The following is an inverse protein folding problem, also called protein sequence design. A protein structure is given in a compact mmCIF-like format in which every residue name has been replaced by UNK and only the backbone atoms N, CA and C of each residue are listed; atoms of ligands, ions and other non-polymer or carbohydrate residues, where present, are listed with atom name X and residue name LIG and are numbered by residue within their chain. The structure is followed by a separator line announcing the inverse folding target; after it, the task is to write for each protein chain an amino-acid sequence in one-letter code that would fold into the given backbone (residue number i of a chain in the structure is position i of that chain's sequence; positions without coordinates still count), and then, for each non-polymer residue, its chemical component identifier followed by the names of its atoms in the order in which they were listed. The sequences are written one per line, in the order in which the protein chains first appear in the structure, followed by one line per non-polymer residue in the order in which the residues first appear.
data_IF_656503823229
#
_entry.id   IF_656503823229
#
_cell.length_a   1.000
_cell.length_b   1.000
_cell.length_c   1.000
_cell.angle_alpha   90.00
_cell.angle_beta   90.00
_cell.angle_gamma   90.00
#
_symmetry.space_group_name_H-M   'P 1'
#
loop_
_entity.id
_entity.type
_entity.pdbx_description
1 polymer ?
#
# COMPACT_ATOMS: atom_id res chain seq x y z
N UNK A 1 27.23 13.84 42.30
CA UNK A 1 26.94 12.52 42.39
C UNK A 1 25.68 12.38 41.23
N UNK A 2 26.34 12.72 40.01
CA UNK A 2 27.07 11.97 38.50
C UNK A 2 26.00 10.83 38.59
N UNK A 3 25.03 10.69 37.67
CA UNK A 3 24.85 9.64 36.37
C UNK A 3 24.51 10.04 35.12
N UNK A 4 25.09 10.27 34.29
CA UNK A 4 24.77 10.53 32.97
C UNK A 4 24.94 9.24 32.08
N UNK A 5 23.50 8.91 31.46
CA UNK A 5 23.21 7.77 30.77
C UNK A 5 23.89 8.23 29.35
N UNK A 6 24.54 7.64 28.78
CA UNK A 6 24.69 7.65 27.32
C UNK A 6 24.53 6.86 26.57
N UNK A 7 23.15 7.20 26.12
CA UNK A 7 22.56 6.24 24.90
C UNK A 7 23.37 6.15 23.53
N UNK A 8 24.35 5.05 23.52
CA UNK A 8 24.96 5.10 21.87
C UNK A 8 24.07 4.45 21.19
N UNK A 9 23.30 5.37 20.31
CA UNK A 9 22.80 4.76 18.63
C UNK A 9 23.84 4.56 17.78
N UNK A 10 23.68 2.95 17.87
CA UNK A 10 24.09 1.98 16.97
C UNK A 10 23.64 2.61 15.34
N UNK A 11 24.26 3.51 14.79
CA UNK A 11 23.91 2.69 13.52
C UNK A 11 24.60 1.90 12.82
N UNK A 12 23.64 0.95 12.46
CA UNK A 12 24.03 -0.29 11.94
C UNK A 12 23.60 0.16 10.28
N UNK A 13 24.31 0.67 9.56
CA UNK A 13 24.77 0.88 8.35
C UNK A 13 24.74 -0.80 8.02
N UNK A 14 23.19 -1.51 7.99
CA UNK A 14 23.28 -2.56 6.75
C UNK A 14 23.10 -1.85 5.13
N UNK A 15 23.82 -2.63 4.74
CA UNK A 15 23.49 -2.58 2.86
C UNK A 15 22.35 -3.46 2.73
N UNK A 16 21.13 -3.33 2.59
CA UNK A 16 20.19 -3.45 2.40
C UNK A 16 20.12 -3.55 0.83
N UNK A 17 19.94 -4.26 0.52
CA UNK A 17 20.01 -4.84 -0.84
C UNK A 17 18.74 -4.02 -1.46
N UNK A 18 18.73 -3.27 -1.94
CA UNK A 18 17.24 -2.58 -2.70
C UNK A 18 15.93 -3.37 -2.91
N UNK A 19 14.72 -3.24 -1.99
CA UNK A 19 13.75 -3.85 -1.76
C UNK A 19 13.02 -4.25 -3.07
N UNK A 20 12.53 -5.52 -3.03
CA UNK A 20 11.53 -6.04 -4.69
C UNK A 20 10.27 -5.47 -4.50
N UNK A 21 9.68 -4.47 -5.30
CA UNK A 21 8.87 -3.80 -5.59
C UNK A 21 7.73 -4.86 -6.53
N UNK A 22 6.70 -5.19 -5.86
CA UNK A 22 5.49 -5.65 -6.57
C UNK A 22 4.25 -5.15 -6.51
N UNK A 23 3.76 -4.26 -7.78
CA UNK A 23 2.73 -3.51 -7.99
C UNK A 23 1.70 -4.64 -8.79
N UNK A 24 0.30 -4.68 -7.73
CA UNK A 24 -0.42 -5.56 -8.24
C UNK A 24 -1.60 -4.57 -8.41
N UNK A 25 -2.41 -4.63 -9.60
CA UNK A 25 -3.40 -3.68 -10.13
C UNK A 25 -4.77 -4.61 -10.38
N UNK A 26 -5.48 -5.17 -10.10
CA UNK A 26 -6.89 -4.82 -10.78
C UNK A 26 -8.30 -4.13 -11.49
N UNK A 27 -8.72 -4.54 -12.32
CA UNK A 27 -9.40 -4.13 -13.11
C UNK A 27 -10.75 -3.94 -12.58
N UNK A 28 -11.49 -3.30 -12.38
CA UNK A 28 -12.78 -2.74 -12.19
C UNK A 28 -13.02 -3.11 -10.66
N UNK A 29 -12.33 -3.58 -9.93
CA UNK A 29 -12.27 -3.80 -8.19
C UNK A 29 -12.84 -2.65 -7.39
N UNK A 30 -13.96 -2.77 -6.59
CA UNK A 30 -14.78 -1.90 -6.47
C UNK A 30 -13.81 -1.19 -4.55
N UNK A 31 -13.61 -0.16 -4.27
CA UNK A 31 -13.20 -0.01 -3.11
C UNK A 31 -13.78 -1.02 -1.73
N UNK A 32 -15.22 -0.85 -1.91
CA UNK A 32 -15.61 -1.67 -0.90
C UNK A 32 -15.85 -4.07 -0.89
N UNK A 33 -15.00 -3.92 -1.67
CA UNK A 33 -14.62 -5.43 -1.78
C UNK A 33 -13.51 -5.84 -0.94
N UNK A 34 -12.87 -5.19 -0.44
CA UNK A 34 -12.38 -5.14 0.48
C UNK A 34 -12.75 -5.58 2.58
N UNK A 35 -12.27 -6.95 3.35
CA UNK A 35 -13.15 -6.52 4.63
C UNK A 35 -14.74 -6.63 4.25
N UNK A 36 -15.47 -6.80 2.97
CA UNK A 36 -16.65 -7.18 3.09
C UNK A 36 -17.56 -8.36 3.73
N UNK A 37 -18.34 -8.70 4.46
CA UNK A 37 -18.67 -9.71 4.95
C UNK A 37 -19.95 -10.38 3.88
N UNK A 38 -19.95 -10.06 2.89
CA UNK A 38 -20.46 -10.96 1.66
C UNK A 38 -19.41 -11.67 0.57
N UNK A 39 -18.35 -11.11 0.47
CA UNK A 39 -17.33 -11.23 -0.34
C UNK A 39 -15.87 -11.68 0.07
N UNK A 40 -15.61 -13.18 0.05
CA UNK A 40 -14.66 -13.07 0.66
C UNK A 40 -13.26 -13.34 -0.23
N UNK A 41 -12.50 -12.21 0.32
CA UNK A 41 -10.93 -11.94 -0.10
C UNK A 41 -9.91 -12.46 0.84
N UNK A 42 -9.72 -14.07 1.42
CA UNK A 42 -8.92 -14.03 2.22
C UNK A 42 -7.36 -13.50 2.58
N UNK A 43 -6.81 -13.69 1.10
CA UNK A 43 -5.36 -13.24 0.45
C UNK A 43 -5.30 -11.35 0.85
N UNK A 44 -6.24 -10.92 0.38
CA UNK A 44 -6.26 -9.49 0.48
C UNK A 44 -6.39 -8.97 1.89
N UNK A 45 -7.81 -9.59 2.92
CA UNK A 45 -7.62 -9.03 4.08
C UNK A 45 -6.26 -9.19 4.90
N UNK A 46 -5.84 -10.66 4.83
CA UNK A 46 -4.50 -11.24 5.43
C UNK A 46 -3.54 -9.96 4.71
N UNK A 47 -3.51 -9.62 3.94
CA UNK A 47 -2.70 -8.13 3.12
C UNK A 47 -3.08 -6.89 4.09
N UNK A 48 -4.04 -6.48 3.76
CA UNK A 48 -4.50 -5.59 4.68
C UNK A 48 -4.61 -5.54 6.34
N UNK A 49 -4.38 -6.48 6.86
CA UNK A 49 -4.47 -6.78 8.30
C UNK A 49 -2.67 -6.83 8.80
N UNK A 50 -2.13 -6.64 7.45
CA UNK A 50 -0.44 -6.48 7.89
C UNK A 50 0.51 -5.46 7.58
N UNK A 51 -0.79 -4.71 6.48
CA UNK A 51 -0.23 -3.23 5.90
C UNK A 51 -0.58 -1.77 6.54
N UNK A 52 -0.29 -1.16 5.68
CA UNK A 52 -1.04 0.05 5.65
C UNK A 52 -2.48 0.75 4.67
N UNK A 53 -3.53 0.37 4.92
CA UNK A 53 -4.61 0.78 4.04
C UNK A 53 -5.41 2.08 3.96
N UNK A 54 -5.27 2.41 2.49
CA UNK A 54 -5.49 3.76 2.33
C UNK A 54 -7.05 3.69 2.28
N UNK A 55 -7.75 4.39 2.92
CA UNK A 55 -9.59 4.36 2.85
C UNK A 55 -10.33 5.19 1.92
N UNK A 56 -9.23 6.60 1.55
CA UNK A 56 -9.14 7.27 0.56
C UNK A 56 -8.64 7.25 -0.80
N UNK A 57 -8.67 6.85 -1.18
CA UNK A 57 -7.98 6.17 -2.44
C UNK A 57 -8.56 6.57 -4.03
N UNK A 58 -7.83 7.30 -4.49
CA UNK A 58 -9.25 7.92 -5.93
C UNK A 58 -8.27 7.92 -7.26
N UNK A 59 -8.75 7.30 -8.57
CA UNK A 59 -8.76 7.95 -9.54
C UNK A 59 -9.04 8.96 -9.65
N UNK A 60 -7.80 9.58 -10.83
CA UNK A 60 -9.08 10.73 -11.21
C UNK A 60 -9.54 10.94 -12.19
N UNK A 61 -10.64 10.09 -12.38
CA UNK A 61 -11.23 9.80 -13.54
C UNK A 61 -10.81 10.17 -14.94
N UNK A 62 -11.96 10.40 -16.11
CA UNK A 62 -11.65 10.55 -17.16
C UNK A 62 -13.32 11.52 -17.55
N UNK A 63 -12.35 12.23 -18.59
CA UNK A 63 -13.96 13.31 -19.44
C UNK A 63 -14.44 12.48 -20.57
N UNK A 64 -13.75 11.30 -20.90
CA UNK A 64 -14.31 10.47 -21.82
C UNK A 64 -15.09 9.10 -21.03
N UNK A 65 -16.01 8.51 -21.51
CA UNK A 65 -16.02 6.63 -21.39
C UNK A 65 -14.87 6.11 -21.59
N UNK A 66 -14.82 4.69 -20.61
CA UNK A 66 -13.92 4.23 -20.75
C UNK A 66 -12.22 4.56 -20.02
N UNK A 67 -12.72 5.06 -18.89
CA UNK A 67 -12.37 5.56 -17.51
C UNK A 67 -10.74 4.57 -17.50
N UNK A 68 -11.06 3.39 -17.42
CA UNK A 68 -9.57 2.20 -17.38
C UNK A 68 -8.18 2.57 -18.62
N UNK A 69 -8.28 3.40 -19.69
CA UNK A 69 -7.21 3.78 -19.97
C UNK A 69 -6.48 5.21 -19.27
N UNK A 70 -7.03 6.29 -19.02
CA UNK A 70 -6.62 6.98 -18.57
C UNK A 70 -6.44 6.80 -17.13
N UNK A 71 -6.87 5.72 -16.10
CA UNK A 71 -6.45 5.78 -15.01
C UNK A 71 -5.38 4.57 -14.45
N UNK A 72 -5.05 3.72 -16.07
CA UNK A 72 -3.79 3.14 -15.73
C UNK A 72 -2.65 3.89 -16.29
N UNK A 73 -2.56 5.03 -17.07
CA UNK A 73 -1.85 5.97 -17.50
C UNK A 73 -1.46 6.70 -16.23
N UNK A 74 -2.32 7.20 -15.43
CA UNK A 74 -2.09 7.80 -13.97
C UNK A 74 -0.93 6.95 -12.94
N UNK A 75 -0.97 5.82 -13.12
CA UNK A 75 0.03 4.45 -12.37
C UNK A 75 1.63 4.09 -13.06
N UNK A 76 1.44 5.12 -14.65
CA UNK A 76 2.80 4.66 -15.13
C UNK A 76 3.60 6.10 -15.24
#
# INVERSE_FOLDING_TARGET
MSRLILMVCVFASGCLAAPNVLLIVADDMRPDALANPEIATPALDALAARSIVFTNAYCMGSYSGAVCGPSRAMIM
#
